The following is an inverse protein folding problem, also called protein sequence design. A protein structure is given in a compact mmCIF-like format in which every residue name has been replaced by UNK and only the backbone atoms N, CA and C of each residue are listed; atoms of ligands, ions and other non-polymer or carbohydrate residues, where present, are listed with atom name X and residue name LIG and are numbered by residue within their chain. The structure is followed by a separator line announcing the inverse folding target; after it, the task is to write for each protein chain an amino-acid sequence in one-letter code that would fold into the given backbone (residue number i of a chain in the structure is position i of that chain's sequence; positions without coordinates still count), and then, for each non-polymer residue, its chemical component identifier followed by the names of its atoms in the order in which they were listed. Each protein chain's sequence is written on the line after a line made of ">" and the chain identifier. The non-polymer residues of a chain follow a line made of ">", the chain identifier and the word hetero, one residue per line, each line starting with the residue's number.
data_IF_288023971177
#
_entry.id   IF_288023971177
#
_cell.length_a   1.000
_cell.length_b   1.000
_cell.length_c   1.000
_cell.angle_alpha   90.00
_cell.angle_beta   90.00
_cell.angle_gamma   90.00
#
_symmetry.space_group_name_H-M   'P 1'
#
loop_
_entity.id
_entity.type
_entity.pdbx_description
1 polymer ?
#
# COMPACT_ATOMS: atom_id res chain seq x y z
N UNK A 1 11.72 27.06 8.79
CA UNK A 1 12.16 26.16 9.45
C UNK A 1 13.83 26.03 8.72
N UNK A 2 15.22 26.77 9.09
CA UNK A 2 16.43 26.19 8.24
C UNK A 2 16.24 24.92 8.05
N UNK A 3 16.70 23.70 7.05
CA UNK A 3 17.02 23.10 6.64
C UNK A 3 17.98 21.98 7.18
N UNK A 4 18.67 22.87 8.05
CA UNK A 4 19.87 22.50 8.89
C UNK A 4 19.30 21.47 10.12
N UNK A 5 18.48 21.67 10.46
CA UNK A 5 17.95 20.86 11.66
C UNK A 5 17.17 19.74 11.98
N UNK A 6 16.90 18.57 10.95
CA UNK A 6 16.31 17.78 10.84
C UNK A 6 17.36 16.81 10.97
N UNK A 7 17.47 15.39 11.91
CA UNK A 7 18.85 14.60 12.78
C UNK A 7 18.79 14.09 11.06
N UNK A 8 17.90 13.72 10.17
CA UNK A 8 17.88 12.80 8.90
C UNK A 8 18.75 13.78 8.11
N UNK A 9 18.88 14.55 8.17
CA UNK A 9 20.30 15.98 7.28
C UNK A 9 21.33 15.62 7.26
N UNK A 10 21.91 14.49 7.61
CA UNK A 10 23.19 14.21 7.89
C UNK A 10 23.62 12.99 7.03
N UNK A 11 22.41 12.37 6.47
CA UNK A 11 22.47 11.07 6.05
C UNK A 11 22.42 11.51 4.22
N UNK A 12 23.01 10.23 3.36
CA UNK A 12 22.74 10.89 2.28
C UNK A 12 21.63 10.85 1.21
N UNK A 13 21.02 11.45 0.59
CA UNK A 13 19.87 12.16 0.10
C UNK A 13 18.91 10.79 -0.48
N UNK A 14 19.61 9.69 -1.00
CA UNK A 14 18.86 8.23 -1.82
C UNK A 14 18.32 7.47 -0.35
N UNK A 15 18.80 7.35 0.71
CA UNK A 15 18.29 6.80 1.87
C UNK A 15 16.97 7.86 2.79
N UNK A 16 17.21 8.61 2.79
CA UNK A 16 16.66 9.84 3.50
C UNK A 16 15.20 10.01 2.95
N UNK A 17 15.16 9.86 1.33
CA UNK A 17 14.12 9.79 1.23
C UNK A 17 13.12 8.54 0.71
N UNK A 18 13.64 7.36 1.04
CA UNK A 18 13.33 6.11 1.46
C UNK A 18 12.60 6.16 2.66
N UNK A 19 13.04 6.41 3.62
CA UNK A 19 12.46 6.90 5.41
C UNK A 19 11.69 8.00 5.02
N UNK A 20 11.70 9.18 3.68
CA UNK A 20 10.30 10.03 3.71
C UNK A 20 10.39 11.28 4.58
N UNK A 21 11.97 11.42 4.51
CA UNK A 21 12.73 12.87 4.78
C UNK A 21 13.02 13.45 3.43
N UNK A 22 12.36 14.67 3.37
CA UNK A 22 12.32 15.60 2.21
C UNK A 22 13.28 16.84 2.27
N UNK A 23 13.78 17.07 1.52
CA UNK A 23 14.86 18.91 2.61
C UNK A 23 14.10 20.03 2.16
N UNK A 24 13.17 20.01 1.43
CA UNK A 24 12.11 20.97 0.73
C UNK A 24 10.81 20.42 0.03
N UNK A 25 10.27 21.05 -0.82
CA UNK A 25 9.21 21.07 -1.49
C UNK A 25 9.54 20.12 -2.83
N UNK A 26 9.10 19.40 -3.75
CA UNK A 26 9.74 18.32 -4.80
C UNK A 26 9.59 19.79 -5.70
N UNK A 27 10.69 19.77 -6.63
CA UNK A 27 10.49 20.50 -7.79
C UNK A 27 9.19 20.02 -8.82
N UNK A 28 8.03 21.12 -8.96
CA UNK A 28 7.39 20.73 -10.14
C UNK A 28 7.65 20.24 -12.04
N UNK A 29 7.18 18.78 -12.02
CA UNK A 29 7.82 18.55 -13.42
C UNK A 29 6.67 19.02 -14.40
N UNK A 30 7.08 19.42 -15.55
CA UNK A 30 6.12 19.69 -16.66
C UNK A 30 4.91 18.18 -17.00
N UNK A 31 3.96 18.78 -17.54
CA UNK A 31 3.05 17.79 -16.83
C UNK A 31 3.28 16.43 -18.00
N UNK A 32 3.46 16.76 -19.38
CA UNK A 32 4.08 16.39 -20.20
C UNK A 32 5.21 14.88 -19.53
N UNK A 33 5.66 15.40 -19.10
CA UNK A 33 7.09 14.37 -18.72
C UNK A 33 6.53 13.84 -17.25
N UNK A 34 5.43 14.12 -16.51
CA UNK A 34 4.57 13.06 -15.84
C UNK A 34 3.75 12.14 -17.14
N UNK A 35 3.18 12.34 -17.79
CA UNK A 35 1.96 12.06 -18.37
C UNK A 35 3.34 10.55 -18.91
N UNK A 36 4.33 11.19 -19.60
CA UNK A 36 4.71 10.34 -20.78
C UNK A 36 5.46 8.92 -19.58
N UNK A 37 5.93 9.65 -18.47
CA UNK A 37 6.76 8.40 -17.38
C UNK A 37 5.63 7.95 -16.21
N UNK A 38 4.50 8.61 -16.02
CA UNK A 38 3.37 7.60 -15.80
C UNK A 38 3.07 6.29 -16.31
N UNK A 39 2.67 6.76 -17.77
CA UNK A 39 2.02 5.49 -18.75
C UNK A 39 3.02 4.51 -18.52
N UNK A 40 4.23 4.95 -19.16
CA UNK A 40 5.58 3.86 -18.96
C UNK A 40 6.16 2.80 -17.82
N UNK A 41 5.53 3.76 -16.51
CA UNK A 41 6.10 3.20 -15.37
C UNK A 41 5.14 3.09 -14.58
N UNK A 42 3.72 2.81 -14.61
CA UNK A 42 2.52 1.83 -14.55
C UNK A 42 1.98 0.84 -15.37
N UNK A 43 2.48 1.00 -16.81
CA UNK A 43 2.66 -0.23 -17.95
C UNK A 43 3.42 -0.86 -17.47
N UNK A 44 4.65 -0.67 -17.30
CA UNK A 44 6.04 -1.58 -17.41
C UNK A 44 5.65 -2.35 -15.66
N UNK A 45 5.55 -1.66 -14.86
CA UNK A 45 5.08 -1.81 -13.50
C UNK A 45 3.92 -2.96 -12.95
N UNK A 46 2.77 -2.70 -13.59
CA UNK A 46 1.81 -3.40 -13.71
C UNK A 46 1.69 -4.80 -14.38
N UNK A 47 2.59 -4.83 -15.50
CA UNK A 47 2.70 -6.07 -16.68
C UNK A 47 3.78 -6.85 -16.07
N UNK A 48 4.89 -6.33 -15.05
CA UNK A 48 5.58 -6.88 -14.41
C UNK A 48 5.15 -8.04 -13.46
N UNK A 49 4.31 -7.37 -12.15
CA UNK A 49 3.38 -7.71 -11.47
C UNK A 49 2.90 -8.89 -12.14
N UNK A 50 1.64 -8.63 -13.34
CA UNK A 50 0.79 -9.46 -13.52
C UNK A 50 1.33 -10.87 -14.44
N UNK A 51 2.78 -10.17 -14.57
CA UNK A 51 3.11 -11.52 -15.11
C UNK A 51 4.18 -12.77 -14.13
N UNK A 52 4.13 -12.08 -13.41
CA UNK A 52 4.76 -12.88 -11.54
C UNK A 52 3.57 -13.50 -11.56
N UNK A 53 2.44 -13.01 -11.21
CA UNK A 53 1.56 -13.66 -10.61
C UNK A 53 0.73 -14.62 -11.49
N UNK A 54 0.20 -13.92 -12.56
CA UNK A 54 0.04 -15.20 -14.27
C UNK A 54 0.55 -16.21 -14.21
N UNK A 55 1.90 -16.24 -14.31
CA UNK A 55 2.50 -17.48 -15.33
C UNK A 55 3.51 -17.91 -14.06
N UNK A 56 3.95 -17.53 -12.57
CA UNK A 56 4.64 -18.14 -11.43
C UNK A 56 3.67 -19.56 -11.25
N UNK A 57 4.39 -20.52 -11.29
CA UNK A 57 4.08 -22.22 -10.54
C UNK A 57 3.44 -22.12 -8.95
N UNK A 58 4.19 -21.02 -8.35
CA UNK A 58 4.53 -20.52 -7.07
C UNK A 58 2.83 -20.16 -7.15
N UNK A 59 2.42 -19.09 -7.31
CA UNK A 59 1.04 -18.22 -7.06
C UNK A 59 -0.04 -18.94 -7.95
N UNK A 60 -0.03 -19.63 -8.97
CA UNK A 60 -0.67 -20.34 -10.18
C UNK A 60 -1.78 -21.42 -8.84
N UNK A 61 -0.67 -22.60 -8.50
CA UNK A 61 -0.70 -23.17 -7.42
C UNK A 61 -1.79 -22.77 -6.34
N UNK A 62 -1.50 -21.63 -5.50
CA UNK A 62 -2.56 -21.45 -4.36
C UNK A 62 -3.44 -19.91 -5.13
N UNK A 63 -3.80 -20.18 -5.96
CA UNK A 63 -5.13 -19.50 -6.66
C UNK A 63 -4.88 -18.21 -6.30
N UNK A 64 -3.23 -17.18 -6.34
CA UNK A 64 -3.14 -15.92 -5.81
C UNK A 64 -4.06 -15.14 -7.16
N UNK A 65 -4.77 -13.84 -6.54
CA UNK A 65 -5.38 -13.35 -7.96
C UNK A 65 -4.44 -12.86 -8.76
N UNK A 66 -4.15 -12.66 -10.34
CA UNK A 66 -3.55 -11.85 -11.13
C UNK A 66 -2.83 -10.75 -10.65
N UNK A 67 -4.12 -9.78 -10.25
CA UNK A 67 -3.62 -8.62 -9.49
C UNK A 67 -5.31 -8.13 -8.65
N UNK A 68 -4.65 -7.09 -7.81
CA UNK A 68 -5.83 -6.50 -6.86
C UNK A 68 -6.08 -4.76 -7.36
N UNK A 69 -7.14 -4.37 -7.04
CA UNK A 69 -7.46 -3.04 -7.08
C UNK A 69 -6.27 -2.19 -6.94
N UNK A 70 -6.18 -2.53 -5.91
CA UNK A 70 -5.03 -1.49 -5.04
C UNK A 70 -3.60 -1.24 -5.79
N UNK A 71 -3.19 -2.64 -6.31
CA UNK A 71 -1.76 -2.00 -7.43
C UNK A 71 -1.87 -0.96 -8.43
N UNK A 72 -3.00 -0.85 -9.08
CA UNK A 72 -3.81 -0.03 -9.88
C UNK A 72 -3.83 1.28 -9.26
N UNK A 73 -4.55 1.43 -8.03
CA UNK A 73 -4.28 3.03 -6.90
C UNK A 73 -3.15 2.95 -6.98
N UNK A 74 -2.45 2.21 -6.39
CA UNK A 74 -0.31 2.54 -5.83
C UNK A 74 -0.05 2.90 -7.16
N UNK A 75 -0.51 2.35 -8.49
CA UNK A 75 0.30 2.70 -9.16
C UNK A 75 -0.30 3.91 -10.38
N UNK A 76 -1.20 4.60 -9.47
CA UNK A 76 -1.33 5.97 -10.36
C UNK A 76 -1.01 6.96 -8.97
N UNK A 77 -0.67 6.90 -7.76
CA UNK A 77 -0.10 7.58 -6.73
C UNK A 77 1.53 7.65 -6.86
N UNK A 78 2.01 6.55 -6.92
CA UNK A 78 3.82 6.05 -7.16
C UNK A 78 3.95 7.09 -8.55
N UNK A 79 3.52 6.56 -9.76
CA UNK A 79 3.23 7.16 -11.10
C UNK A 79 3.18 8.48 -11.31
N UNK A 80 1.71 8.20 -11.42
CA UNK A 80 1.13 10.12 -11.57
C UNK A 80 1.41 10.80 -10.32
N UNK A 81 1.47 10.76 -9.44
CA UNK A 81 1.67 11.60 -8.11
C UNK A 81 2.87 11.67 -7.44
N UNK A 82 3.97 12.04 -8.32
CA UNK A 82 5.18 11.58 -7.73
C UNK A 82 6.02 12.60 -6.97
N UNK A 83 5.07 13.98 -6.69
CA UNK A 83 5.26 14.87 -5.89
C UNK A 83 4.40 14.58 -4.62
N UNK A 84 3.82 14.06 -4.31
CA UNK A 84 2.69 13.74 -3.19
C UNK A 84 3.39 12.99 -2.25
N UNK A 85 3.37 13.11 -1.05
CA UNK A 85 3.81 12.29 -0.03
C UNK A 85 3.41 11.35 0.14
N UNK A 86 2.56 10.88 -0.06
CA UNK A 86 1.80 9.62 -0.21
C UNK A 86 2.44 8.60 -0.60
N UNK A 87 2.75 9.37 -2.01
CA UNK A 87 3.64 8.47 -2.90
C UNK A 87 5.07 7.79 -3.15
N UNK A 88 5.47 8.41 -1.41
CA UNK A 88 6.96 8.10 -1.06
C UNK A 88 6.91 6.76 -0.58
N UNK A 89 8.46 5.79 -0.82
CA UNK A 89 8.73 4.72 -0.54
C UNK A 89 7.77 4.26 0.85
N UNK A 90 8.44 4.99 1.95
CA UNK A 90 7.77 4.36 3.32
C UNK A 90 6.19 4.60 3.79
N UNK A 91 5.36 5.46 2.42
CA UNK A 91 4.29 5.57 2.53
C UNK A 91 3.62 3.79 1.93
N UNK A 92 4.21 3.66 0.83
CA UNK A 92 3.73 2.34 0.24
C UNK A 92 4.07 1.36 0.83
N UNK A 93 5.11 0.98 1.20
CA UNK A 93 5.74 -0.01 1.33
C UNK A 93 5.04 -0.09 3.22
N UNK A 94 5.38 0.56 4.00
CA UNK A 94 4.83 0.95 5.20
C UNK A 94 3.18 0.52 5.87
N UNK A 95 2.56 1.15 4.80
CA UNK A 95 1.02 1.38 4.74
C UNK A 95 0.80 -0.35 3.89
N UNK A 96 0.91 -0.78 2.91
CA UNK A 96 0.68 -1.97 2.71
C UNK A 96 1.19 -2.98 3.83
N UNK A 97 1.79 -2.76 4.34
CA UNK A 97 2.30 -3.90 5.51
C UNK A 97 1.88 -3.84 6.23
N UNK A 98 1.76 -2.30 7.56
CA UNK A 98 0.52 -2.38 8.17
C UNK A 98 -0.67 -2.56 8.14
N UNK A 99 -1.15 -2.13 6.84
CA UNK A 99 -2.71 -2.68 6.89
C UNK A 99 -2.83 -3.96 6.84
N UNK A 100 -1.57 -4.92 5.51
CA UNK A 100 -1.70 -6.12 5.86
C UNK A 100 -1.81 -7.16 6.90
N UNK A 101 -1.11 -6.52 8.25
CA UNK A 101 -0.79 -6.97 9.37
C UNK A 101 -2.42 -6.92 10.20
N UNK A 102 -2.56 -5.71 10.48
CA UNK A 102 -4.00 -5.04 10.83
C UNK A 102 -4.91 -5.99 10.32
N UNK A 103 -5.21 -6.28 9.28
CA UNK A 103 -6.26 -6.59 8.74
C UNK A 103 -6.12 -8.51 9.18
N UNK A 104 -4.94 -9.08 9.01
CA UNK A 104 -4.69 -10.55 9.55
C UNK A 104 -5.36 -10.63 10.91
N UNK A 105 -4.96 -9.80 11.58
CA UNK A 105 -5.13 -9.99 12.79
C UNK A 105 -6.18 -9.86 13.37
N UNK A 106 -7.06 -9.13 12.72
CA UNK A 106 -8.55 -8.92 12.64
C UNK A 106 -9.12 -9.66 12.40
N UNK A 107 -9.02 -10.25 11.09
CA UNK A 107 -9.75 -11.88 10.97
C UNK A 107 -9.41 -13.06 11.48
N UNK A 108 -7.90 -13.21 12.09
CA UNK A 108 -7.38 -14.29 12.84
C UNK A 108 -8.27 -13.92 14.18
N UNK A 109 -8.74 -12.88 14.85
CA UNK A 109 -9.68 -12.66 16.06
C UNK A 109 -10.95 -13.16 15.41
N UNK A 110 -11.50 -12.53 14.34
CA UNK A 110 -12.94 -13.11 14.57
C UNK A 110 -12.68 -14.69 13.94
N UNK A 111 -11.52 -14.96 13.60
CA UNK A 111 -11.93 -16.69 13.46
C UNK A 111 -12.08 -17.96 14.72
N UNK A 112 -11.29 -16.93 16.24
CA UNK A 112 -11.81 -17.88 17.05
C UNK A 112 -13.16 -17.94 17.49
N UNK A 113 -13.96 -16.99 16.61
CA UNK A 113 -15.48 -17.15 17.09
C UNK A 113 -15.51 -18.87 16.99
N UNK A 114 -16.77 -19.97 17.73
CA UNK A 114 -17.03 -20.94 17.49
C UNK A 114 -18.17 -21.18 16.54
N UNK A 115 -18.43 -20.53 15.70
CA UNK A 115 -19.38 -20.71 14.67
C UNK A 115 -19.00 -19.87 13.45
N UNK A 116 -18.72 -20.81 12.49
CA UNK A 116 -18.00 -20.41 11.34
C UNK A 116 -19.21 -19.27 10.37
N UNK A 117 -20.47 -20.11 10.68
CA UNK A 117 -21.35 -19.24 9.79
C UNK A 117 -21.43 -17.98 10.21
N UNK A 118 -21.28 -17.64 11.23
CA UNK A 118 -21.08 -15.97 12.04
C UNK A 118 -20.33 -15.27 11.68
N UNK A 119 -19.20 -15.76 11.67
CA UNK A 119 -17.67 -15.39 10.68
C UNK A 119 -18.25 -14.69 9.12
N UNK A 120 -18.85 -15.87 8.43
CA UNK A 120 -19.81 -15.10 6.74
C UNK A 120 -20.00 -14.37 7.08
N UNK A 121 -21.47 -14.07 8.13
CA UNK A 121 -22.31 -13.39 8.08
C UNK A 121 -21.34 -11.61 8.91
N UNK A 122 -20.77 -11.64 9.43
CA UNK A 122 -19.50 -10.22 10.52
C UNK A 122 -18.53 -9.76 8.95
N UNK A 123 -17.62 -10.80 7.83
CA UNK A 123 -17.20 -10.55 7.18
C UNK A 123 -17.36 -8.87 6.80
N UNK A 124 -18.29 -8.54 7.09
CA UNK A 124 -18.66 -6.88 6.27
C UNK A 124 -18.02 -5.83 7.40
N UNK A 125 -18.57 -6.14 8.57
CA UNK A 125 -17.86 -5.29 9.94
C UNK A 125 -16.47 -5.68 9.94
N UNK A 126 -15.46 -7.29 10.12
CA UNK A 126 -14.29 -7.23 10.13
C UNK A 126 -13.62 -6.35 8.63
N UNK A 127 -14.58 -6.53 7.45
CA UNK A 127 -14.00 -5.96 6.93
C UNK A 127 -13.84 -4.38 7.17
N UNK A 128 -15.06 -3.52 7.51
CA UNK A 128 -14.73 -2.43 8.14
C UNK A 128 -13.92 -1.94 8.96
N UNK A 129 -13.71 -2.98 10.32
CA UNK A 129 -12.78 -2.74 11.52
C UNK A 129 -11.43 -3.08 10.98
N UNK A 130 -10.59 -3.44 9.97
CA UNK A 130 -9.40 -3.87 9.53
C UNK A 130 -8.96 -2.82 8.84
N UNK A 131 -9.94 -1.83 7.71
CA UNK A 131 -9.90 -0.83 7.28
C UNK A 131 -9.66 0.03 8.34
N UNK A 132 -10.50 0.73 8.85
CA UNK A 132 -10.45 1.75 9.82
C UNK A 132 -9.71 1.76 10.58
N UNK A 133 -9.32 0.68 11.32
CA UNK A 133 -8.32 0.41 12.07
C UNK A 133 -6.68 0.60 11.59
N UNK A 134 -6.62 -0.06 10.00
CA UNK A 134 -5.24 -0.14 9.44
C UNK A 134 -4.96 1.79 9.14
N UNK A 135 -6.24 2.49 9.10
CA UNK A 135 -5.49 4.49 8.51
C UNK A 135 -5.62 4.80 9.74
N UNK A 136 -5.95 4.46 11.23
CA UNK A 136 -5.49 5.03 12.17
C UNK A 136 -3.77 4.64 12.06
N UNK A 137 -3.63 2.96 12.35
CA UNK A 137 -2.18 2.51 12.63
C UNK A 137 -1.26 3.71 11.42
N UNK A 138 -1.41 4.02 10.03
CA UNK A 138 -1.13 4.48 8.99
C UNK A 138 -0.71 6.02 9.07
N UNK A 139 -1.41 6.55 9.85
CA UNK A 139 -1.84 8.08 10.80
C UNK A 139 -0.80 8.24 11.46
N UNK A 140 -0.77 7.13 12.71
CA UNK A 140 0.00 7.09 13.92
C UNK A 140 1.41 6.85 13.41
N UNK A 141 2.07 6.10 12.37
CA UNK A 141 3.33 6.10 11.96
C UNK A 141 3.38 6.69 10.65
N UNK A 142 2.60 7.62 10.41
CA UNK A 142 3.09 8.75 9.06
C UNK A 142 3.43 7.63 7.90
N UNK A 143 3.01 6.31 7.62
CA UNK A 143 2.86 5.86 6.53
C UNK A 143 1.12 5.94 5.57
N UNK A 144 0.82 6.72 5.94
CA UNK A 144 -0.85 6.57 4.96
C UNK A 144 -0.11 6.46 3.63
N UNK A 145 -1.15 5.65 2.86
CA UNK A 145 -0.99 5.58 2.04
C UNK A 145 -2.57 4.60 1.56
N UNK A 146 -3.20 5.62 0.49
CA UNK A 146 -4.50 5.70 0.24
C UNK A 146 -4.95 3.86 -0.04
N UNK A 147 -4.61 3.08 -1.01
CA UNK A 147 -4.34 2.00 -1.72
C UNK A 147 -3.98 0.79 -0.42
N UNK A 148 -3.21 1.02 0.36
CA UNK A 148 -3.30 0.16 1.09
C UNK A 148 -4.56 -0.36 1.88
N UNK A 149 -5.43 0.72 2.64
CA UNK A 149 -6.54 0.17 3.26
C UNK A 149 -7.59 -0.51 2.56
N UNK A 150 -7.45 -0.54 1.08
CA UNK A 150 -7.71 -2.06 0.23
C UNK A 150 -6.71 -3.57 0.78
N UNK A 151 -6.03 -3.02 1.01
CA UNK A 151 -5.12 -4.45 1.67
C UNK A 151 -5.41 -5.06 3.13
N UNK A 152 -5.94 -3.96 3.87
CA UNK A 152 -6.59 -4.20 5.27
C UNK A 152 -8.17 -5.17 5.09
N UNK A 153 -8.59 -4.50 4.01
CA UNK A 153 -10.13 -5.07 3.46
C UNK A 153 -9.76 -6.18 3.07
N UNK A 154 -9.33 -6.71 2.04
CA UNK A 154 -9.16 -7.53 1.45
C UNK A 154 -8.87 -8.81 2.26
N UNK A 155 -8.03 -9.11 3.04
CA UNK A 155 -7.73 -9.65 4.60
C UNK A 155 -8.34 -10.74 5.05
N UNK A 156 -9.80 -9.16 5.56
CA UNK A 156 -10.58 -9.70 6.16
C UNK A 156 -12.60 -10.38 5.16
N UNK A 157 -12.51 -9.37 4.17
CA UNK A 157 -13.36 -10.17 2.91
C UNK A 157 -12.88 -11.73 2.55
N UNK A 158 -11.40 -11.72 2.05
CA UNK A 158 -11.47 -12.47 1.43
C UNK A 158 -11.80 -14.35 2.13
N UNK A 159 -12.51 -14.98 1.96
CA UNK A 159 -12.42 -16.53 3.00
C UNK A 159 -11.73 -17.17 2.65
N UNK A 160 -10.70 -16.90 1.71
CA UNK A 160 -9.27 -17.95 1.41
C UNK A 160 -8.11 -16.85 2.57
N UNK A 161 -8.58 -16.52 3.49
CA UNK A 161 -7.22 -15.38 4.49
C UNK A 161 -7.21 -16.33 5.74
#
# INVERSE_FOLDING_TARGET
>A
MSARSHPLSRYPLWLTRWVGYRPGQPKKQPNYVVWFWSFIGAFSGLCILQAVFNYSHYFLRRHVPGVIASYGASAVLVYGAIEAPLSQPRALIGGHFLSALTGIIITKLFSLMPNKARLDSLRWLAGALSTSTAIVVMQMTGTTHPPAGATALLAAVNAEV
#
